data_IF_002783482259
#
_entry.id   IF_002783482259
#
_cell.length_a   1.000
_cell.length_b   1.000
_cell.length_c   1.000
_cell.angle_alpha   90.00
_cell.angle_beta   90.00
_cell.angle_gamma   90.00
#
_symmetry.space_group_name_H-M   'P 1'
#
loop_
_entity.id
_entity.type
_entity.pdbx_description
1 polymer ?
#
# COMPACT_ATOMS: atom_id res chain seq x y z
N UNK A 1 28.63 6.38 -19.52
CA UNK A 1 27.90 6.92 -19.16
C UNK A 1 26.59 6.13 -18.38
N UNK A 2 27.04 5.50 -16.98
CA UNK A 2 26.10 4.49 -16.35
C UNK A 2 25.31 5.29 -16.00
N UNK A 3 23.89 5.06 -16.18
CA UNK A 3 22.03 5.43 -15.80
C UNK A 3 21.67 4.54 -15.94
N UNK A 4 21.40 3.53 -14.19
CA UNK A 4 20.03 2.98 -13.59
C UNK A 4 18.99 3.21 -14.34
N UNK A 5 19.00 2.26 -15.37
CA UNK A 5 17.45 1.70 -16.44
C UNK A 5 16.77 0.66 -15.67
N UNK A 6 16.62 1.04 -14.23
CA UNK A 6 15.56 0.35 -13.09
C UNK A 6 14.58 1.13 -12.78
N UNK A 7 14.48 1.98 -13.19
CA UNK A 7 12.98 2.87 -12.22
C UNK A 7 11.31 2.68 -12.60
N UNK A 8 10.69 2.30 -12.20
CA UNK A 8 9.43 1.59 -11.89
C UNK A 8 8.19 2.27 -12.90
N UNK A 9 8.73 1.53 -14.58
CA UNK A 9 7.97 2.27 -15.43
C UNK A 9 6.67 2.06 -15.28
N UNK A 10 5.74 1.00 -14.26
CA UNK A 10 4.22 0.85 -14.37
C UNK A 10 4.11 1.93 -12.96
N UNK A 11 5.14 2.26 -12.43
CA UNK A 11 4.66 3.14 -10.99
C UNK A 11 4.53 4.52 -11.82
N UNK A 12 5.36 5.01 -12.63
CA UNK A 12 5.30 6.26 -12.88
C UNK A 12 3.98 6.21 -14.26
N UNK A 13 4.13 5.21 -14.79
CA UNK A 13 2.61 5.24 -15.19
C UNK A 13 1.55 4.98 -14.56
N UNK A 14 1.30 4.79 -13.60
CA UNK A 14 0.07 4.82 -12.34
C UNK A 14 -0.06 6.30 -11.90
N UNK A 15 1.35 6.69 -11.69
CA UNK A 15 1.30 8.55 -11.36
C UNK A 15 0.76 9.43 -12.42
N UNK A 16 1.45 9.27 -13.48
CA UNK A 16 0.78 10.19 -14.91
C UNK A 16 -0.61 9.69 -15.00
N UNK A 17 -0.95 8.32 -15.04
CA UNK A 17 -2.42 8.35 -15.10
C UNK A 17 -3.71 8.35 -13.82
N UNK A 18 -2.95 8.83 -12.77
CA UNK A 18 -3.55 9.59 -11.15
C UNK A 18 -3.16 11.10 -12.10
N UNK A 19 -2.31 11.66 -12.07
CA UNK A 19 -2.42 12.96 -12.09
C UNK A 19 -3.48 13.64 -13.33
N UNK A 20 -3.54 12.94 -14.47
CA UNK A 20 -4.40 13.04 -15.28
C UNK A 20 -6.37 12.80 -14.86
N UNK A 21 -6.63 12.24 -14.08
CA UNK A 21 -7.45 12.60 -13.38
C UNK A 21 -8.08 12.79 -12.12
N UNK A 22 -7.26 13.48 -11.62
CA UNK A 22 -7.12 14.09 -10.35
C UNK A 22 -6.95 13.16 -8.82
N UNK A 23 -5.78 12.36 -9.20
CA UNK A 23 -5.45 11.62 -7.89
C UNK A 23 -6.13 10.13 -7.58
N UNK A 24 -7.01 9.55 -8.25
CA UNK A 24 -7.84 8.55 -8.15
C UNK A 24 -7.74 7.49 -8.98
N UNK A 25 -7.59 5.92 -9.02
CA UNK A 25 -7.51 4.74 -9.56
C UNK A 25 -8.77 4.41 -9.99
N UNK A 26 -9.75 4.63 -9.02
CA UNK A 26 -11.21 4.30 -9.73
C UNK A 26 -11.88 5.81 -10.55
N UNK A 27 -11.45 6.92 -10.48
CA UNK A 27 -11.47 7.70 -11.44
C UNK A 27 -10.82 7.52 -13.02
N UNK A 28 -9.53 6.84 -12.69
CA UNK A 28 -8.82 6.72 -14.19
C UNK A 28 -9.84 5.33 -14.94
N UNK A 29 -10.28 4.40 -13.89
CA UNK A 29 -10.91 3.02 -14.39
C UNK A 29 -11.95 3.81 -15.17
N UNK A 30 -12.38 4.83 -14.72
CA UNK A 30 -14.26 5.80 -15.38
C UNK A 30 -13.71 6.61 -16.32
N UNK A 31 -12.38 6.92 -17.23
CA UNK A 31 -11.50 6.98 -18.36
C UNK A 31 -10.89 5.91 -19.10
N UNK A 32 -11.87 5.49 -20.57
CA UNK A 32 -11.10 4.44 -21.10
C UNK A 32 -10.17 4.94 -22.07
N UNK A 33 -9.51 6.60 -22.66
CA UNK A 33 -8.38 6.43 -22.83
C UNK A 33 -7.33 6.29 -22.00
N UNK A 34 -7.53 6.99 -20.98
CA UNK A 34 -6.55 7.02 -19.48
C UNK A 34 -6.18 5.33 -18.85
N UNK A 35 -7.30 4.72 -19.14
CA UNK A 35 -7.36 2.94 -18.35
C UNK A 35 -6.63 2.52 -19.69
N UNK A 36 -7.00 2.32 -20.89
CA UNK A 36 -6.21 1.97 -22.20
C UNK A 36 -5.33 1.85 -21.88
N UNK A 37 -4.35 3.10 -21.76
CA UNK A 37 -2.88 3.90 -22.40
C UNK A 37 -2.12 2.74 -20.61
N UNK A 38 -2.53 3.50 -19.49
CA UNK A 38 -2.17 2.88 -18.22
C UNK A 38 -1.93 1.32 -18.18
N UNK A 39 -3.17 0.71 -18.57
CA UNK A 39 -3.27 -0.92 -18.91
C UNK A 39 -2.15 -1.27 -20.26
N UNK A 40 -1.93 -0.86 -20.89
CA UNK A 40 -1.20 -1.22 -22.37
C UNK A 40 0.10 -1.03 -21.60
N UNK A 41 0.81 0.36 -21.29
CA UNK A 41 2.57 0.01 -20.41
C UNK A 41 2.24 -0.56 -19.58
N UNK A 42 1.90 -0.77 -18.14
CA UNK A 42 1.62 -1.93 -17.78
C UNK A 42 1.92 -3.89 -18.18
N UNK A 43 1.30 -3.66 -19.43
CA UNK A 43 1.18 -5.05 -19.82
C UNK A 43 2.48 -5.55 -20.84
N UNK A 44 3.15 -3.96 -21.67
CA UNK A 44 4.36 -4.74 -22.14
C UNK A 44 4.96 -4.27 -20.82
N UNK A 45 5.26 -3.55 -20.00
CA UNK A 45 6.74 -3.42 -19.24
C UNK A 45 6.82 -4.93 -18.87
N UNK A 46 5.72 -5.52 -18.06
CA UNK A 46 5.28 -6.42 -17.62
C UNK A 46 5.22 -8.10 -18.79
N UNK A 47 5.68 -8.01 -19.61
CA UNK A 47 5.97 -8.79 -20.33
C UNK A 47 7.61 -8.58 -21.32
N UNK A 48 7.89 -7.54 -21.57
CA UNK A 48 9.32 -7.32 -21.31
C UNK A 48 10.10 -7.93 -20.10
N UNK A 49 9.58 -7.41 -18.78
CA UNK A 49 10.59 -7.44 -17.53
C UNK A 49 9.13 -7.65 -16.18
N UNK A 50 8.72 -8.67 -15.31
CA UNK A 50 9.65 -9.45 -15.44
C UNK A 50 9.37 -11.33 -15.64
N UNK A 51 8.16 -11.24 -16.76
CA UNK A 51 7.66 -12.12 -16.71
C UNK A 51 8.07 -13.52 -17.27
N UNK A 52 9.44 -13.67 -18.03
CA UNK A 52 10.11 -14.48 -18.12
C UNK A 52 10.85 -15.09 -17.17
N UNK A 53 11.71 -13.89 -16.65
CA UNK A 53 12.62 -14.10 -15.34
C UNK A 53 12.14 -14.85 -14.01
N UNK A 54 10.82 -14.76 -14.00
CA UNK A 54 9.87 -15.55 -12.63
C UNK A 54 9.91 -17.08 -12.79
N UNK A 55 10.79 -17.27 -13.90
CA UNK A 55 10.54 -19.19 -14.25
C UNK A 55 11.96 -19.57 -15.14
N UNK A 56 12.78 -18.58 -14.24
CA UNK A 56 14.37 -18.54 -14.27
C UNK A 56 15.13 -18.86 -12.85
N UNK A 57 15.34 -20.07 -12.99
CA UNK A 57 16.26 -20.48 -11.74
C UNK A 57 17.36 -21.17 -11.85
N UNK A 58 18.45 -20.95 -11.46
CA UNK A 58 20.28 -21.38 -11.19
C UNK A 58 20.42 -21.61 -12.66
N UNK A 59 20.07 -20.57 -13.52
CA UNK A 59 20.24 -20.29 -14.93
C UNK A 59 19.77 -21.14 -16.07
N UNK A 60 18.83 -22.16 -15.37
CA UNK A 60 17.91 -22.60 -15.95
C UNK A 60 16.19 -22.40 -16.13
N UNK A 61 15.62 -22.63 -17.36
CA UNK A 61 14.20 -22.21 -17.69
C UNK A 61 13.53 -23.24 -17.38
N UNK A 62 12.55 -22.80 -16.75
CA UNK A 62 11.88 -23.92 -15.93
C UNK A 62 10.23 -23.40 -16.47
N UNK A 63 9.63 -24.32 -17.25
CA UNK A 63 7.97 -23.90 -17.55
C UNK A 63 7.02 -24.68 -16.34
N UNK A 64 7.02 -23.91 -15.48
CA UNK A 64 5.90 -24.50 -14.07
C UNK A 64 4.84 -23.35 -14.05
N UNK A 65 4.44 -22.24 -14.01
CA UNK A 65 3.76 -21.21 -14.20
C UNK A 65 2.69 -21.17 -15.30
N UNK A 66 3.63 -21.06 -17.23
CA UNK A 66 3.16 -20.77 -18.14
C UNK A 66 3.97 -21.38 -19.00
N UNK A 67 3.33 -21.86 -20.24
CA UNK A 67 4.66 -21.98 -21.70
C UNK A 67 5.12 -20.68 -21.97
N UNK A 68 6.60 -20.71 -22.28
CA UNK A 68 7.24 -19.69 -22.33
C UNK A 68 6.80 -19.37 -23.74
N UNK A 69 6.34 -18.32 -24.47
CA UNK A 69 6.03 -17.62 -26.00
C UNK A 69 7.26 -17.45 -26.81
N UNK A 70 7.71 -17.89 -27.57
CA UNK A 70 8.60 -17.17 -28.39
C UNK A 70 8.58 -16.09 -29.23
N UNK A 71 8.88 -15.26 -28.51
CA UNK A 71 8.40 -13.70 -29.26
C UNK A 71 7.69 -12.65 -28.78
N UNK A 72 7.00 -11.67 -29.23
CA UNK A 72 5.71 -10.87 -28.48
C UNK A 72 4.83 -11.30 -27.44
N UNK A 73 4.94 -12.06 -26.25
CA UNK A 73 4.17 -12.30 -25.69
C UNK A 73 3.11 -11.12 -25.13
N UNK A 74 1.87 -11.91 -25.87
CA UNK A 74 0.48 -10.15 -25.70
C UNK A 74 -0.42 -10.93 -24.60
N UNK A 75 -0.61 -12.38 -24.09
CA UNK A 75 -1.17 -12.77 -22.79
C UNK A 75 -0.38 -13.98 -22.58
N UNK A 76 -0.72 -14.76 -21.08
CA UNK A 76 -0.14 -15.97 -20.86
C UNK A 76 -1.13 -16.93 -20.61
N UNK A 77 -1.13 -18.22 -20.28
CA UNK A 77 -2.44 -18.92 -19.82
C UNK A 77 -1.56 -20.10 -19.02
N UNK A 78 -2.32 -19.82 -17.76
CA UNK A 78 -1.04 -20.58 -16.36
C UNK A 78 -1.42 -22.13 -17.17
N UNK A 79 -0.49 -22.91 -15.92
CA UNK A 79 -0.69 -24.12 -16.31
C UNK A 79 -1.72 -25.03 -15.36
N UNK A 80 -2.45 -26.08 -15.43
CA UNK A 80 -3.39 -26.86 -14.55
C UNK A 80 -2.70 -26.72 -13.53
N UNK A 81 -3.64 -26.14 -12.29
CA UNK A 81 -3.21 -26.03 -11.36
C UNK A 81 -2.92 -24.87 -10.55
N UNK A 82 -1.89 -24.34 -11.60
CA UNK A 82 -1.29 -22.78 -11.14
C UNK A 82 -2.45 -21.38 -10.09
N UNK A 83 -2.85 -21.52 -10.79
CA UNK A 83 -3.73 -20.53 -10.28
C UNK A 83 -4.40 -20.81 -8.95
N UNK A 84 -4.99 -22.50 -8.41
CA UNK A 84 -5.30 -23.04 -7.40
C UNK A 84 -3.93 -22.64 -6.44
N UNK A 85 -3.03 -22.90 -6.71
CA UNK A 85 -1.42 -22.83 -6.14
C UNK A 85 -1.72 -21.27 -5.57
N UNK A 86 -1.46 -20.70 -7.10
CA UNK A 86 -1.42 -19.09 -6.01
C UNK A 86 -2.60 -18.54 -5.49
N UNK A 87 -3.27 -18.91 -5.09
CA UNK A 87 -4.65 -18.80 -4.15
C UNK A 87 -4.47 -19.32 -2.72
N UNK A 88 -3.96 -20.51 -3.12
CA UNK A 88 -3.66 -21.37 -2.01
C UNK A 88 -2.62 -20.80 -0.75
N UNK A 89 -1.48 -20.62 -1.70
CA UNK A 89 -0.13 -20.09 -0.97
C UNK A 89 0.01 -18.78 -0.97
N UNK A 90 -1.05 -18.08 -1.24
CA UNK A 90 -1.29 -16.62 -1.34
C UNK A 90 -0.42 -15.56 -0.32
N UNK A 91 -0.41 -16.08 0.84
CA UNK A 91 -0.33 -15.73 2.19
C UNK A 91 1.42 -15.88 2.07
N UNK A 92 1.73 -17.24 2.16
CA UNK A 92 3.25 -17.45 2.37
C UNK A 92 4.13 -16.58 1.08
N UNK A 93 3.78 -16.78 -0.61
CA UNK A 93 4.43 -15.96 -1.83
C UNK A 93 4.23 -14.25 -1.24
N UNK A 94 3.51 -14.05 -0.69
CA UNK A 94 3.33 -12.39 -0.05
C UNK A 94 4.71 -12.27 0.92
N UNK A 95 4.11 -12.62 2.01
CA UNK A 95 5.54 -13.14 2.85
C UNK A 95 7.14 -13.01 2.74
N UNK A 96 7.10 -14.22 1.77
CA UNK A 96 8.63 -14.63 1.30
C UNK A 96 9.07 -13.60 0.03
N UNK A 97 7.87 -12.47 -0.89
CA UNK A 97 8.84 -11.59 -1.74
C UNK A 97 8.69 -9.99 -0.89
N UNK A 98 7.92 -10.23 0.37
CA UNK A 98 7.93 -9.05 0.87
C UNK A 98 9.12 -9.04 1.54
N UNK A 99 9.48 -10.12 2.32
CA UNK A 99 10.51 -10.34 3.23
C UNK A 99 12.23 -10.21 2.17
N UNK A 100 11.90 -10.73 1.05
CA UNK A 100 13.19 -10.82 0.40
C UNK A 100 13.08 -9.11 -0.33
N UNK A 101 12.26 -8.58 -0.36
CA UNK A 101 12.43 -6.82 -0.66
C UNK A 101 12.80 -6.22 0.44
N UNK A 102 12.35 -6.36 1.76
CA UNK A 102 12.68 -5.48 2.65
C UNK A 102 14.48 -6.12 2.99
N UNK A 103 14.75 -7.24 2.42
CA UNK A 103 16.01 -7.68 3.07
C UNK A 103 17.15 -6.70 1.72
N UNK A 104 16.62 -6.74 0.25
CA UNK A 104 17.32 -6.35 -0.71
C UNK A 104 17.10 -4.75 -0.23
N UNK A 105 16.16 -4.15 0.38
CA UNK A 105 16.43 -2.67 0.66
C UNK A 105 17.65 -2.41 1.60
N UNK A 106 17.79 -3.28 3.06
CA UNK A 106 18.74 -3.02 3.54
C UNK A 106 20.35 -3.25 3.16
N UNK A 107 20.39 -4.36 1.89
CA UNK A 107 21.20 -4.91 1.68
C UNK A 107 21.78 -3.69 0.93
N UNK A 108 21.44 -2.70 -0.18
CA UNK A 108 21.84 -2.05 -0.97
C UNK A 108 22.28 -1.33 -0.30
N UNK A 109 23.73 -0.61 -0.87
CA UNK A 109 24.71 -0.13 0.15
C UNK A 109 24.36 1.25 0.08
N UNK A 110 23.51 2.30 -0.52
CA UNK A 110 23.04 3.27 0.00
C UNK A 110 21.87 4.02 0.61
N UNK A 111 21.33 2.45 1.38
CA UNK A 111 20.26 2.54 1.99
C UNK A 111 20.91 2.58 3.33
N UNK A 112 21.60 1.25 3.87
CA UNK A 112 21.91 0.97 5.03
C UNK A 112 22.48 2.37 5.64
N UNK A 113 23.28 3.39 5.69
CA UNK A 113 23.23 4.48 6.50
C UNK A 113 22.28 5.11 6.44
N UNK A 114 21.11 5.27 5.88
CA UNK A 114 19.76 5.86 5.62
C UNK A 114 18.71 5.27 6.82
N UNK A 115 18.40 3.78 6.85
CA UNK A 115 17.66 2.98 7.25
C UNK A 115 17.71 3.10 8.70
N UNK A 116 18.83 2.64 8.94
CA UNK A 116 19.65 2.38 10.00
C UNK A 116 18.69 0.50 10.63
N UNK A 117 19.31 0.10 11.84
CA UNK A 117 19.06 -1.01 12.18
C UNK A 117 17.64 -1.55 12.71
N UNK A 118 17.01 -0.01 13.41
CA UNK A 118 15.97 -0.81 14.16
C UNK A 118 14.82 0.15 13.81
N UNK A 119 14.58 0.69 12.54
CA UNK A 119 13.58 1.00 11.76
C UNK A 119 12.42 -0.60 11.18
N UNK A 120 11.42 -0.59 12.08
CA UNK A 120 10.34 -2.21 11.22
C UNK A 120 10.01 -1.59 10.11
N UNK A 121 11.22 -1.59 8.67
CA UNK A 121 10.80 -0.92 7.14
C UNK A 121 9.33 -1.86 6.53
N UNK A 122 9.59 -3.46 7.17
CA UNK A 122 8.28 -4.18 6.51
C UNK A 122 7.02 -3.23 6.88
N UNK A 123 7.07 -3.08 8.01
CA UNK A 123 5.54 -2.71 8.58
C UNK A 123 5.37 -1.36 7.62
N UNK A 124 6.06 -0.40 7.92
CA UNK A 124 6.47 0.80 7.18
C UNK A 124 6.51 0.27 5.30
N UNK A 125 7.03 -0.19 5.04
CA UNK A 125 6.43 -0.49 3.31
C UNK A 125 5.52 -1.38 2.75
N UNK A 126 4.66 -1.99 3.83
CA UNK A 126 3.66 -3.23 3.48
C UNK A 126 2.47 -3.26 4.16
N UNK A 127 2.71 -2.06 5.45
CA UNK A 127 1.69 -2.22 6.21
C UNK A 127 1.68 -3.46 7.72
N UNK A 128 1.38 -2.87 8.61
CA UNK A 128 0.23 -4.02 9.84
C UNK A 128 -0.51 -4.57 9.14
N UNK A 129 -0.42 -5.77 9.98
CA UNK A 129 -2.04 -6.31 9.81
C UNK A 129 -3.02 -5.64 11.01
N UNK A 130 -3.91 -5.15 10.42
CA UNK A 130 -4.79 -4.68 11.60
C UNK A 130 -4.88 -4.42 13.15
N UNK A 131 -4.56 -3.84 13.49
CA UNK A 131 -4.74 -4.35 15.13
C UNK A 131 -6.21 -4.02 15.67
N UNK A 132 -6.81 -4.67 16.44
CA UNK A 132 -7.52 -4.47 17.22
C UNK A 132 -7.31 -3.15 17.74
N UNK A 133 -8.13 -1.90 17.41
CA UNK A 133 -7.63 -0.87 17.97
C UNK A 133 -8.29 0.10 19.13
N UNK A 134 -9.15 -1.25 19.55
CA UNK A 134 -9.98 -0.83 21.33
C UNK A 134 -8.92 -1.32 22.11
N UNK A 135 -8.14 -1.40 22.06
CA UNK A 135 -6.74 -0.90 22.95
C UNK A 135 -6.37 0.44 23.46
N UNK A 136 -6.49 1.36 22.31
CA UNK A 136 -6.01 2.86 22.59
C UNK A 136 -7.23 3.23 23.18
N UNK A 137 -8.90 2.77 23.11
CA UNK A 137 -9.48 3.99 23.37
C UNK A 137 -9.64 4.36 24.86
N UNK A 138 -8.76 4.00 25.85
CA UNK A 138 -8.97 4.61 26.90
C UNK A 138 -8.10 5.79 26.90
N UNK A 139 -6.84 5.62 26.23
CA UNK A 139 -5.58 6.38 26.13
C UNK A 139 -6.46 7.65 25.41
N UNK A 140 -6.94 7.30 24.38
CA UNK A 140 -7.28 8.22 23.55
C UNK A 140 -8.59 9.24 24.29
N UNK A 141 -9.66 8.51 25.39
CA UNK A 141 -10.56 9.24 25.53
C UNK A 141 -10.31 10.10 26.67
N UNK A 142 -8.79 9.92 27.56
CA UNK A 142 -8.22 10.58 28.16
C UNK A 142 -7.89 12.34 27.47
N UNK A 143 -6.85 12.25 26.46
CA UNK A 143 -6.07 12.71 25.58
C UNK A 143 -7.20 13.85 25.44
N UNK A 144 -8.46 13.40 24.49
CA UNK A 144 -9.71 14.27 23.97
C UNK A 144 -10.09 14.71 24.69
N UNK A 145 -10.40 14.41 26.16
CA UNK A 145 -11.32 14.30 27.32
C UNK A 145 -12.65 14.23 26.94
N UNK A 146 -13.06 12.77 26.85
CA UNK A 146 -13.99 12.32 25.95
C UNK A 146 -14.81 13.20 25.00
N UNK A 147 -14.34 13.72 24.19
CA UNK A 147 -14.77 14.67 22.79
C UNK A 147 -14.72 13.93 21.62
N UNK A 148 -15.61 13.81 20.89
CA UNK A 148 -15.65 13.36 19.59
C UNK A 148 -14.53 14.52 18.59
N UNK A 149 -13.42 13.67 18.09
CA UNK A 149 -12.25 14.60 17.36
C UNK A 149 -13.12 15.53 16.17
N UNK A 150 -14.41 15.09 15.50
CA UNK A 150 -14.81 15.38 14.99
C UNK A 150 -15.50 16.82 14.93
N UNK A 151 -16.87 16.31 16.06
CA UNK A 151 -18.01 17.12 15.86
C UNK A 151 -17.43 18.07 17.11
N UNK A 152 -16.44 17.83 18.26
CA UNK A 152 -16.32 18.86 19.22
C UNK A 152 -17.58 18.04 20.45
N UNK A 153 -18.19 17.27 20.15
CA UNK A 153 -19.52 16.55 20.77
C UNK A 153 -18.60 15.62 21.70
N UNK A 154 -19.35 15.41 23.12
CA UNK A 154 -18.75 14.50 24.24
C UNK A 154 -19.14 13.63 23.90
N UNK A 155 -18.76 12.24 23.99
CA UNK A 155 -18.69 10.44 23.53
C UNK A 155 -19.73 10.19 24.40
N UNK A 156 -21.27 10.14 24.22
CA UNK A 156 -22.49 9.44 24.76
C UNK A 156 -21.75 8.02 24.85
N UNK A 157 -20.67 7.27 24.85
CA UNK A 157 -20.67 6.18 24.69
C UNK A 157 -19.03 5.44 24.60
N UNK A 158 -18.19 4.24 24.12
CA UNK A 158 -17.04 3.85 23.99
C UNK A 158 -16.34 4.86 23.28
N UNK A 159 -16.72 4.95 21.85
CA UNK A 159 -16.23 5.93 20.74
C UNK A 159 -15.49 4.73 19.98
N UNK A 160 -15.48 5.19 18.48
CA UNK A 160 -14.81 4.39 17.95
C UNK A 160 -13.21 4.92 17.53
N UNK A 161 -12.45 4.23 17.45
CA UNK A 161 -11.29 4.56 17.50
C UNK A 161 -10.56 4.80 15.45
N UNK A 162 -10.85 5.56 14.83
CA UNK A 162 -10.45 5.87 13.25
C UNK A 162 -9.04 6.61 13.39
N UNK A 163 -8.56 5.98 11.98
CA UNK A 163 -7.60 6.80 10.91
C UNK A 163 -7.59 8.00 10.97
N UNK A 164 -7.20 9.13 11.09
CA UNK A 164 -7.03 10.43 10.97
C UNK A 164 -6.84 10.58 9.71
N UNK A 165 -5.87 9.99 8.61
CA UNK A 165 -5.52 9.57 7.84
C UNK A 165 -5.98 8.41 7.48
N UNK A 166 -6.90 7.99 6.14
CA UNK A 166 -7.37 7.06 6.01
C UNK A 166 -6.27 5.76 5.70
N UNK A 167 -6.39 4.46 6.30
CA UNK A 167 -5.94 3.33 6.36
C UNK A 167 -5.70 3.08 4.85
N UNK A 168 -6.47 3.04 3.63
CA UNK A 168 -6.12 3.22 2.31
C UNK A 168 -5.17 4.18 2.03
N UNK A 169 -4.89 5.34 2.39
CA UNK A 169 -3.69 5.85 2.38
C UNK A 169 -2.08 5.95 2.83
N UNK A 170 -2.68 5.26 4.21
CA UNK A 170 -1.63 5.27 5.11
C UNK A 170 -1.72 4.12 5.96
N UNK A 171 -1.16 3.16 5.46
CA UNK A 171 -1.38 1.57 6.03
C UNK A 171 -1.13 1.03 6.99
N UNK A 172 -0.47 2.17 8.21
CA UNK A 172 0.38 1.99 9.51
C UNK A 172 -0.41 2.52 10.38
N UNK A 173 -0.63 0.96 11.42
CA UNK A 173 -1.36 1.31 12.95
C UNK A 173 -0.15 2.32 13.51
N UNK A 174 -0.48 3.98 13.24
CA UNK A 174 0.61 4.73 13.62
C UNK A 174 -0.18 5.35 15.20
N UNK A 175 -0.09 5.53 16.10
CA UNK A 175 -0.60 5.78 17.12
C UNK A 175 -0.82 7.22 16.93
N UNK A 176 -0.09 8.23 16.77
CA UNK A 176 -0.22 10.06 16.19
C UNK A 176 -1.35 9.58 15.34
N UNK A 177 -1.86 8.86 14.35
CA UNK A 177 -3.12 8.56 13.38
C UNK A 177 -3.85 8.22 13.82
N UNK A 178 -4.03 8.15 15.06
CA UNK A 178 -5.75 7.48 15.67
C UNK A 178 -6.42 8.73 16.35
N UNK A 179 -7.54 8.86 16.31
CA UNK A 179 -8.67 9.61 16.83
C UNK A 179 -9.73 8.69 17.36
N UNK A 180 -10.61 9.38 18.50
CA UNK A 180 -11.49 8.63 18.80
C UNK A 180 -12.93 9.83 18.52
N UNK A 181 -13.80 9.11 18.05
CA UNK A 181 -14.96 9.85 17.34
C UNK A 181 -16.35 8.95 17.69
N UNK A 182 -17.73 9.61 17.41
CA UNK A 182 -18.58 9.24 17.27
C UNK A 182 -18.83 8.05 16.28
N UNK A 183 -19.53 7.12 16.17
CA UNK A 183 -19.29 6.07 14.66
C UNK A 183 -20.31 6.69 13.80
N UNK A 184 -21.10 7.75 13.70
CA UNK A 184 -22.01 8.71 12.97
C UNK A 184 -21.12 9.26 12.30
N UNK A 185 -19.86 10.27 12.80
CA UNK A 185 -19.06 10.64 12.47
C UNK A 185 -18.25 10.05 11.89
N UNK A 186 -17.52 9.05 12.26
CA UNK A 186 -16.16 8.37 11.76
C UNK A 186 -17.10 8.16 10.39
N UNK A 187 -18.78 7.18 10.06
CA UNK A 187 -19.14 7.18 8.77
C UNK A 187 -19.23 8.16 7.92
N UNK A 188 -19.29 8.84 8.15
CA UNK A 188 -19.72 10.33 7.13
C UNK A 188 -18.30 11.03 6.51
N UNK A 189 -17.13 10.26 7.26
CA UNK A 189 -15.72 10.76 6.70
C UNK A 189 -15.45 10.12 5.79
N UNK A 190 -16.25 9.51 4.75
CA UNK A 190 -15.89 9.54 2.77
C UNK A 190 -14.93 9.60 2.63
N UNK A 191 -13.35 9.06 2.88
CA UNK A 191 -12.23 8.86 2.20
C UNK A 191 -11.87 10.36 1.76
N UNK A 192 -12.51 11.60 2.53
CA UNK A 192 -11.81 12.87 1.90
C UNK A 192 -11.40 13.39 3.18
N UNK A 193 -9.89 13.61 3.31
CA UNK A 193 -9.29 14.43 4.46
C UNK A 193 -9.94 15.83 4.32
N UNK A 194 -10.99 16.04 5.23
CA UNK A 194 -11.26 17.29 5.76
C UNK A 194 -10.19 18.14 5.42
N UNK A 195 -10.48 19.51 4.34
CA UNK A 195 -9.96 20.74 4.28
C UNK A 195 -10.17 21.77 5.12
N UNK A 196 -10.51 21.25 6.57
CA UNK A 196 -10.70 22.37 7.54
C UNK A 196 -9.27 22.04 8.48
N UNK A 197 -8.27 23.39 8.47
CA UNK A 197 -6.79 23.80 9.49
C UNK A 197 -7.39 23.14 11.18
N UNK A 198 -7.49 22.14 11.08
CA UNK A 198 -7.07 21.45 12.44
C UNK A 198 -6.19 21.89 13.29
N UNK A 199 -5.88 22.92 13.60
CA UNK A 199 -4.72 23.34 14.54
C UNK A 199 -4.51 22.11 15.69
N UNK A 200 -4.05 21.07 16.08
CA UNK A 200 -4.18 20.22 16.78
C UNK A 200 -3.47 21.31 18.43
N UNK A 201 -3.86 21.55 19.46
CA UNK A 201 -3.41 22.44 20.54
C UNK A 201 -1.98 21.32 20.84
N UNK A 202 -0.78 20.92 20.42
CA UNK A 202 0.36 20.75 21.63
C UNK A 202 0.25 21.22 22.86
N UNK A 203 -0.50 20.76 24.43
CA UNK A 203 -0.21 21.47 25.26
C UNK A 203 1.07 21.60 25.69
N UNK A 204 1.41 22.50 26.27
CA UNK A 204 2.30 22.23 26.70
C UNK A 204 2.82 21.33 28.11
N UNK A 205 3.67 20.44 27.65
CA UNK A 205 3.95 19.94 28.91
C UNK A 205 4.79 20.77 29.96
N UNK A 206 4.02 20.71 31.26
CA UNK A 206 4.64 21.31 32.38
C UNK A 206 5.11 20.17 32.86
#
# INVERSE_FOLDING_TARGET
MNGYKGSAAVVTAIQLALDDVGGSVARAKRHPSVWRRLVSVAKETVCDQPLWKLQRVRGGVHDFLYAQGTGQVHSITLRAGVAYCLREFRNHIQTLVQDAWVRWIREARQNGAIIGETADLHSFLFGSERANLGVYVPLLKDLQKDSCFYCGGMLNGRGEVDHFVPWSRYHLDAGQNFVLAHSGCNNDKRDVLEQNETVIPVGECQ
#
